data_IF_626004475494
#
_entry.id   IF_626004475494
#
_cell.length_a   1.000
_cell.length_b   1.000
_cell.length_c   1.000
_cell.angle_alpha   90.00
_cell.angle_beta   90.00
_cell.angle_gamma   90.00
#
_symmetry.space_group_name_H-M   'P 1'
#
loop_
_entity.id
_entity.type
_entity.pdbx_description
1 polymer ?
#
# COMPACT_ATOMS: atom_id res chain seq x y z
N UNK A 1 -47.47 -19.92 -28.50
CA UNK A 1 -46.70 -20.99 -29.21
C UNK A 1 -45.61 -20.39 -27.97
N UNK A 2 -44.42 -20.65 -27.94
CA UNK A 2 -43.33 -20.29 -26.55
C UNK A 2 -42.60 -19.16 -27.40
N UNK A 3 -42.05 -18.34 -26.84
CA UNK A 3 -40.60 -17.23 -26.83
C UNK A 3 -40.28 -18.05 -25.85
N UNK A 4 -38.73 -18.07 -26.18
CA UNK A 4 -37.20 -18.61 -25.80
C UNK A 4 -36.59 -17.28 -25.73
N UNK A 5 -35.75 -16.12 -25.08
CA UNK A 5 -34.88 -15.20 -24.95
C UNK A 5 -34.33 -15.36 -24.04
N UNK A 6 -33.09 -14.83 -23.31
CA UNK A 6 -32.14 -14.67 -22.38
C UNK A 6 -32.49 -13.21 -21.93
N UNK A 7 -32.07 -13.23 -20.39
CA UNK A 7 -32.39 -12.48 -19.71
C UNK A 7 -31.36 -11.73 -19.25
N UNK A 8 -30.93 -10.27 -20.14
CA UNK A 8 -29.58 -9.81 -20.23
C UNK A 8 -28.95 -9.08 -18.85
N UNK A 9 -29.78 -9.16 -17.66
CA UNK A 9 -29.14 -9.03 -16.43
C UNK A 9 -28.63 -10.13 -15.41
N UNK A 10 -29.15 -11.21 -15.49
CA UNK A 10 -29.00 -12.36 -14.86
C UNK A 10 -28.10 -13.74 -16.12
N UNK A 11 -28.45 -13.29 -17.16
CA UNK A 11 -28.08 -14.15 -18.39
C UNK A 11 -29.13 -15.74 -18.68
N UNK A 12 -29.85 -15.81 -17.58
CA UNK A 12 -30.54 -17.19 -17.90
C UNK A 12 -31.84 -17.11 -18.82
N UNK A 13 -31.90 -18.36 -19.56
CA UNK A 13 -33.15 -18.12 -20.51
C UNK A 13 -34.09 -18.54 -19.79
N UNK A 14 -35.21 -17.56 -20.37
CA UNK A 14 -36.99 -17.81 -19.83
C UNK A 14 -37.32 -18.26 -20.99
N UNK A 15 -38.59 -18.84 -20.87
CA UNK A 15 -39.79 -19.21 -21.45
C UNK A 15 -40.87 -18.35 -21.01
N UNK A 16 -41.64 -18.17 -22.30
CA UNK A 16 -42.76 -17.20 -22.11
C UNK A 16 -43.90 -17.52 -22.98
N UNK A 17 -45.08 -17.71 -22.93
CA UNK A 17 -46.03 -17.64 -24.00
C UNK A 17 -45.95 -16.46 -24.84
N UNK A 18 -46.68 -16.89 -26.10
CA UNK A 18 -46.09 -15.59 -27.08
C UNK A 18 -47.63 -15.62 -26.85
N UNK A 19 -48.40 -15.38 -25.69
CA UNK A 19 -49.30 -14.21 -25.36
C UNK A 19 -48.66 -12.56 -24.78
N UNK A 20 -47.83 -12.96 -24.44
CA UNK A 20 -47.10 -11.53 -23.54
C UNK A 20 -45.82 -11.30 -23.95
N UNK A 21 -46.23 -11.68 -26.04
CA UNK A 21 -45.37 -10.74 -26.68
C UNK A 21 -45.76 -9.34 -26.65
N UNK A 22 -43.86 -8.84 -26.26
CA UNK A 22 -44.02 -7.27 -26.59
C UNK A 22 -44.21 -6.51 -25.52
N UNK A 23 -44.60 -7.39 -24.25
CA UNK A 23 -44.89 -7.11 -23.14
C UNK A 23 -43.96 -7.20 -21.76
N UNK A 24 -43.88 -5.68 -20.56
CA UNK A 24 -43.18 -6.18 -19.60
C UNK A 24 -43.60 -7.23 -19.28
N UNK A 25 -42.47 -8.43 -18.63
CA UNK A 25 -42.32 -9.20 -17.50
C UNK A 25 -41.20 -9.38 -16.37
N UNK A 26 -41.41 -10.24 -15.74
CA UNK A 26 -40.28 -10.23 -14.34
C UNK A 26 -39.62 -11.64 -14.23
N UNK A 27 -38.61 -10.92 -14.15
CA UNK A 27 -37.65 -12.70 -14.27
C UNK A 27 -37.87 -13.22 -13.14
N UNK A 28 -37.98 -14.34 -13.52
CA UNK A 28 -38.28 -15.42 -12.41
C UNK A 28 -36.55 -16.06 -11.30
N UNK A 29 -35.74 -15.29 -11.59
CA UNK A 29 -34.54 -15.88 -11.64
C UNK A 29 -34.08 -14.70 -10.54
N UNK A 30 -34.20 -13.40 -10.76
CA UNK A 30 -33.52 -12.42 -10.37
C UNK A 30 -34.88 -10.83 -10.16
N UNK A 31 -35.70 -11.22 -9.93
CA UNK A 31 -36.53 -9.71 -10.24
C UNK A 31 -36.61 -8.97 -11.05
N UNK A 32 -36.21 -8.86 -12.11
CA UNK A 32 -35.58 -7.20 -13.06
C UNK A 32 -36.92 -7.93 -14.30
N UNK A 33 -37.68 -6.47 -14.34
CA UNK A 33 -38.55 -6.11 -15.25
C UNK A 33 -38.06 -6.09 -16.60
N UNK A 34 -38.06 -7.29 -17.63
CA UNK A 34 -37.74 -7.51 -18.64
C UNK A 34 -38.89 -7.30 -19.60
N UNK A 35 -38.43 -6.91 -21.01
CA UNK A 35 -39.54 -6.57 -22.23
C UNK A 35 -39.17 -8.54 -22.90
N UNK A 36 -40.31 -8.87 -23.41
CA UNK A 36 -40.47 -10.15 -23.97
C UNK A 36 -40.38 -9.63 -25.70
N UNK A 37 -39.80 -10.08 -26.34
CA UNK A 37 -39.55 -9.59 -27.78
C UNK A 37 -40.87 -9.82 -28.28
N UNK A 38 -41.37 -9.03 -29.23
CA UNK A 38 -42.29 -9.31 -29.93
C UNK A 38 -42.21 -10.25 -31.15
N UNK A 39 -42.47 -11.32 -31.07
CA UNK A 39 -42.78 -12.37 -32.54
C UNK A 39 -43.42 -11.90 -33.64
N UNK A 40 -42.98 -10.60 -34.20
CA UNK A 40 -43.17 -10.63 -35.90
C UNK A 40 -42.18 -9.70 -36.39
N UNK A 41 -40.90 -9.65 -36.36
CA UNK A 41 -40.20 -8.77 -37.62
C UNK A 41 -39.19 -9.90 -37.50
N UNK A 42 -39.09 -10.31 -38.98
CA UNK A 42 -38.15 -11.03 -39.96
C UNK A 42 -37.07 -9.57 -40.10
N UNK A 43 -36.21 -8.92 -39.67
CA UNK A 43 -35.49 -8.21 -39.63
C UNK A 43 -34.22 -8.15 -40.76
N UNK A 44 -35.33 -8.06 -42.41
CA UNK A 44 -34.77 -7.24 -43.56
C UNK A 44 -33.41 -6.57 -42.90
N UNK A 45 -32.47 -6.87 -43.56
CA UNK A 45 -30.96 -6.18 -44.08
C UNK A 45 -31.54 -4.79 -43.99
N UNK A 46 -31.03 -3.63 -43.49
CA UNK A 46 -31.38 -2.33 -44.47
C UNK A 46 -30.67 -2.57 -45.53
N UNK A 47 -31.62 -1.85 -46.90
CA UNK A 47 -31.22 -2.13 -47.82
C UNK A 47 -30.54 -0.40 -47.89
N UNK A 48 -29.38 0.01 -47.68
CA UNK A 48 -28.89 0.96 -47.63
C UNK A 48 -28.23 1.96 -49.15
N UNK A 49 -29.51 2.77 -49.06
CA UNK A 49 -28.99 3.56 -50.78
C UNK A 49 -28.19 4.58 -50.54
N UNK A 50 -27.51 4.33 -51.62
CA UNK A 50 -26.38 5.09 -51.53
C UNK A 50 -26.67 6.44 -52.04
N UNK A 51 -26.97 7.13 -50.75
CA UNK A 51 -26.64 8.46 -50.28
C UNK A 51 -25.74 8.97 -50.45
N UNK A 52 -25.10 10.22 -51.09
CA UNK A 52 -24.19 11.18 -51.00
C UNK A 52 -24.40 11.72 -49.70
N UNK A 53 -23.48 11.31 -49.07
CA UNK A 53 -23.48 11.80 -47.70
C UNK A 53 -21.75 12.20 -47.90
N UNK A 54 -21.79 13.43 -47.71
CA UNK A 54 -20.22 14.47 -47.36
C UNK A 54 -20.18 14.32 -46.48
N UNK A 55 -19.97 13.52 -45.37
CA UNK A 55 -19.00 13.44 -44.04
C UNK A 55 -17.86 13.38 -43.72
N UNK A 56 -17.06 14.50 -44.08
CA UNK A 56 -15.50 14.09 -43.83
C UNK A 56 -14.71 13.76 -42.92
N UNK A 57 -15.64 12.49 -42.51
CA UNK A 57 -14.73 11.59 -41.62
C UNK A 57 -12.90 11.49 -42.13
N UNK A 58 -12.46 12.42 -41.76
CA UNK A 58 -10.85 12.47 -40.78
C UNK A 58 -10.34 10.75 -40.66
N UNK A 59 -10.60 9.78 -41.65
CA UNK A 59 -10.23 8.41 -40.66
C UNK A 59 -8.78 8.75 -41.70
N UNK A 60 -8.11 9.60 -40.41
CA UNK A 60 -6.55 9.43 -40.07
C UNK A 60 -6.17 7.66 -41.01
N UNK A 61 -6.01 7.75 -42.10
CA UNK A 61 -5.33 6.30 -43.08
C UNK A 61 -4.31 5.48 -42.15
N UNK A 62 -4.68 4.94 -40.96
CA UNK A 62 -3.28 3.91 -40.72
C UNK A 62 -3.94 2.66 -41.71
N UNK A 63 -3.31 2.58 -42.93
CA UNK A 63 -3.18 1.42 -43.55
C UNK A 63 -3.70 0.45 -43.25
N UNK A 64 -4.86 -0.33 -43.29
CA UNK A 64 -5.38 -1.78 -42.64
C UNK A 64 -4.19 -2.79 -42.76
N UNK A 65 -3.82 -3.29 -41.91
CA UNK A 65 -3.08 -4.22 -41.70
C UNK A 65 -3.10 -5.25 -42.14
N UNK A 66 -4.34 -5.45 -42.20
CA UNK A 66 -4.89 -7.07 -43.23
C UNK A 66 -4.81 -7.14 -44.49
N UNK A 67 -4.83 -5.68 -45.18
CA UNK A 67 -4.81 -5.32 -46.86
C UNK A 67 -3.17 -5.34 -46.74
N UNK A 68 -2.46 -4.77 -45.84
CA UNK A 68 -0.52 -5.11 -46.26
C UNK A 68 0.02 -6.46 -46.11
N UNK A 69 -0.66 -6.96 -45.29
CA UNK A 69 -0.55 -8.58 -45.23
C UNK A 69 -0.75 -9.33 -46.23
N UNK A 70 -1.89 -9.47 -46.60
CA UNK A 70 -2.31 -9.71 -48.14
C UNK A 70 -1.31 -9.67 -49.55
N UNK A 71 -1.19 -8.26 -49.33
CA UNK A 71 0.10 -7.81 -50.15
C UNK A 71 1.47 -8.46 -50.22
N UNK A 72 1.84 -8.44 -48.88
CA UNK A 72 3.14 -9.33 -48.97
C UNK A 72 3.25 -10.39 -48.90
N UNK A 73 1.74 -11.62 -48.39
CA UNK A 73 1.89 -12.79 -48.73
C UNK A 73 1.66 -13.19 -50.42
N UNK A 74 0.95 -12.20 -51.11
CA UNK A 74 0.93 -12.69 -52.32
C UNK A 74 1.84 -12.45 -53.64
N UNK A 75 3.00 -11.52 -52.59
CA UNK A 75 4.41 -10.97 -53.21
C UNK A 75 5.61 -12.36 -53.20
N UNK A 76 5.32 -12.94 -51.94
CA UNK A 76 6.37 -14.09 -51.56
C UNK A 76 5.68 -15.35 -52.27
N UNK A 77 4.62 -15.89 -52.28
CA UNK A 77 4.03 -17.15 -52.87
C UNK A 77 4.74 -16.68 -54.84
N UNK A 78 4.37 -15.37 -55.40
CA UNK A 78 4.32 -14.67 -57.04
C UNK A 78 6.16 -14.92 -56.78
N UNK A 79 6.73 -14.53 -55.50
CA UNK A 79 8.19 -15.03 -55.88
C UNK A 79 8.69 -16.59 -55.25
N UNK A 80 8.01 -17.55 -54.93
CA UNK A 80 8.08 -19.24 -54.49
C UNK A 80 9.01 -18.54 -53.32
N UNK A 81 9.00 -17.59 -52.54
CA UNK A 81 9.42 -17.70 -51.15
C UNK A 81 8.79 -17.90 -50.29
N UNK A 82 9.44 -18.19 -48.75
CA UNK A 82 7.86 -18.77 -48.08
C UNK A 82 7.47 -17.42 -46.92
N UNK A 83 6.10 -17.20 -47.25
CA UNK A 83 5.68 -16.01 -45.83
C UNK A 83 6.12 -15.98 -44.78
N UNK A 84 7.30 -15.03 -44.50
CA UNK A 84 7.45 -15.12 -42.70
C UNK A 84 6.62 -14.13 -41.92
N UNK A 85 5.66 -14.11 -41.36
CA UNK A 85 4.98 -13.55 -40.71
C UNK A 85 5.07 -12.69 -39.03
N UNK A 86 6.01 -13.15 -38.80
CA UNK A 86 6.62 -12.32 -37.48
C UNK A 86 6.77 -10.71 -37.19
N UNK A 87 7.01 -10.56 -38.21
CA UNK A 87 7.04 -9.16 -38.41
C UNK A 87 5.98 -8.14 -38.34
N UNK A 88 4.52 -8.62 -38.58
CA UNK A 88 2.98 -8.16 -38.27
C UNK A 88 3.14 -7.87 -36.90
N UNK A 89 3.30 -9.10 -36.21
CA UNK A 89 2.84 -9.02 -34.71
C UNK A 89 3.70 -8.59 -33.71
N UNK A 90 4.96 -8.55 -34.45
CA UNK A 90 6.15 -8.62 -33.10
C UNK A 90 5.99 -6.46 -33.03
N UNK A 91 5.82 -5.86 -34.11
CA UNK A 91 5.68 -4.46 -33.77
C UNK A 91 4.81 -3.94 -32.77
N UNK A 92 3.72 -4.38 -32.29
CA UNK A 92 2.68 -4.65 -31.15
C UNK A 92 2.88 -4.44 -29.87
N UNK A 93 3.53 -6.09 -29.94
CA UNK A 93 3.76 -6.53 -28.96
C UNK A 93 4.91 -6.14 -27.92
N UNK A 94 6.05 -5.79 -28.51
CA UNK A 94 6.88 -4.73 -28.45
C UNK A 94 7.11 -2.81 -27.39
N UNK A 95 5.98 -2.22 -28.23
CA UNK A 95 5.61 -1.50 -27.96
C UNK A 95 4.67 -1.19 -26.33
N UNK A 96 3.87 -2.46 -26.30
CA UNK A 96 3.26 -2.55 -24.91
C UNK A 96 4.20 -3.15 -23.70
N UNK A 97 5.51 -4.06 -24.44
CA UNK A 97 6.66 -4.30 -23.44
C UNK A 97 6.77 -3.29 -23.46
N UNK A 98 7.61 -2.18 -23.81
CA UNK A 98 8.22 -1.19 -23.64
C UNK A 98 7.32 -0.50 -22.47
N UNK A 99 6.27 -0.32 -23.29
CA UNK A 99 5.44 0.95 -21.79
C UNK A 99 5.41 0.05 -20.45
N UNK A 100 5.15 -1.15 -19.88
CA UNK A 100 5.09 -2.12 -18.74
C UNK A 100 6.52 -1.68 -18.40
N UNK A 101 7.45 -1.47 -18.85
CA UNK A 101 8.60 -1.01 -18.78
C UNK A 101 9.47 -0.44 -18.06
N UNK A 102 8.81 0.70 -18.82
CA UNK A 102 9.04 2.74 -18.39
C UNK A 102 7.96 2.78 -16.85
N UNK A 103 6.72 1.98 -17.34
CA UNK A 103 5.49 2.12 -15.79
C UNK A 103 6.40 1.76 -14.58
N UNK A 104 6.83 0.14 -14.94
CA UNK A 104 7.70 -0.17 -13.42
C UNK A 104 9.26 0.60 -13.43
N UNK A 105 9.59 1.29 -13.76
CA UNK A 105 11.11 2.24 -14.07
C UNK A 105 10.69 3.18 -12.87
N UNK A 106 8.96 3.87 -13.60
CA UNK A 106 8.59 4.87 -12.95
C UNK A 106 7.89 4.57 -11.31
N UNK A 107 7.65 3.59 -11.35
CA UNK A 107 7.22 3.08 -10.36
C UNK A 107 8.37 2.61 -8.82
N UNK A 108 9.31 2.14 -10.04
CA UNK A 108 10.52 2.16 -8.65
C UNK A 108 11.02 3.56 -8.34
N UNK A 109 11.75 4.29 -9.67
CA UNK A 109 11.64 5.49 -9.23
C UNK A 109 11.16 6.31 -8.43
N UNK A 110 9.61 6.34 -8.04
CA UNK A 110 8.77 6.58 -7.06
C UNK A 110 8.79 6.04 -5.72
N UNK A 111 8.75 4.92 -5.80
CA UNK A 111 9.53 3.71 -4.55
C UNK A 111 10.43 4.42 -4.24
N UNK A 112 12.01 4.54 -4.39
CA UNK A 112 13.07 4.60 -4.20
C UNK A 112 12.87 6.12 -4.21
N UNK A 113 12.37 7.03 -4.41
CA UNK A 113 11.77 8.21 -3.88
C UNK A 113 11.70 8.46 -2.56
N UNK A 114 10.23 7.99 -2.27
CA UNK A 114 9.75 7.39 -1.29
C UNK A 114 10.39 6.82 -0.31
N UNK A 115 11.30 6.09 -0.21
CA UNK A 115 12.44 5.51 0.75
C UNK A 115 13.85 6.89 0.79
N UNK A 116 13.51 7.71 0.38
CA UNK A 116 14.59 8.29 0.69
C UNK A 116 14.35 9.78 1.08
N UNK A 117 12.87 9.46 1.62
CA UNK A 117 12.16 10.74 2.44
C UNK A 117 12.74 10.55 3.64
N UNK A 118 13.21 11.18 4.43
CA UNK A 118 13.90 11.63 6.13
C UNK A 118 12.85 11.81 6.27
N UNK A 119 12.56 10.90 7.25
CA UNK A 119 11.67 10.70 8.86
C UNK A 119 11.33 12.04 8.99
N UNK A 120 10.49 12.43 9.67
CA UNK A 120 9.90 13.73 10.20
C UNK A 120 10.59 13.17 11.49
N UNK A 121 11.07 14.55 12.35
CA UNK A 121 11.59 14.75 13.96
C UNK A 121 10.01 14.28 14.47
N UNK A 122 9.65 13.32 15.68
CA UNK A 122 9.04 13.46 16.11
C UNK A 122 8.72 14.32 17.40
N UNK A 123 8.53 15.59 17.28
CA UNK A 123 8.78 16.77 18.71
C UNK A 123 8.42 15.92 20.19
N UNK A 124 9.44 15.47 20.95
CA UNK A 124 8.99 15.59 22.08
C UNK A 124 8.74 17.09 22.94
N UNK A 125 7.27 17.05 23.57
CA UNK A 125 7.03 18.39 24.19
C UNK A 125 6.70 18.47 25.52
N UNK A 126 6.74 19.58 25.64
CA UNK A 126 7.40 19.74 27.24
C UNK A 126 5.88 19.21 28.30
N UNK A 127 4.25 19.19 27.44
CA UNK A 127 3.08 18.40 28.06
C UNK A 127 3.69 17.18 28.23
N UNK A 128 4.16 16.38 27.24
CA UNK A 128 4.95 15.20 27.58
C UNK A 128 5.71 14.56 28.06
N UNK A 129 6.82 15.42 28.46
CA UNK A 129 7.96 15.36 29.54
C UNK A 129 7.40 15.45 31.15
N UNK A 130 6.40 16.68 31.21
CA UNK A 130 5.87 16.71 32.19
C UNK A 130 4.80 15.18 32.65
N UNK A 131 4.02 14.71 31.95
CA UNK A 131 3.39 13.33 32.01
C UNK A 131 4.29 12.44 32.09
N UNK A 132 5.24 11.99 31.56
CA UNK A 132 5.85 11.05 31.71
C UNK A 132 6.57 11.14 33.17
N UNK A 133 7.14 12.55 33.34
CA UNK A 133 7.65 12.64 34.67
C UNK A 133 6.79 12.44 36.37
N UNK A 134 5.89 13.13 35.58
CA UNK A 134 4.80 13.05 37.09
C UNK A 134 4.14 10.97 37.01
N UNK A 135 4.53 10.45 36.07
CA UNK A 135 4.27 9.00 36.38
C UNK A 135 5.47 8.60 37.02
N UNK A 136 6.61 8.64 36.44
CA UNK A 136 7.47 7.73 37.15
C UNK A 136 8.06 8.40 38.51
N UNK A 137 7.23 9.67 39.32
CA UNK A 137 7.37 10.54 40.44
C UNK A 137 5.84 9.84 40.99
N UNK A 138 5.53 8.64 40.69
CA UNK A 138 4.08 8.22 40.93
C UNK A 138 4.42 7.38 42.36
N UNK A 139 3.67 7.25 43.99
CA UNK A 139 3.97 6.52 44.54
C UNK A 139 3.35 5.07 43.94
N UNK A 140 2.57 4.78 43.28
CA UNK A 140 1.84 3.67 42.62
C UNK A 140 2.71 2.90 41.84
N UNK A 141 3.20 2.15 42.22
CA UNK A 141 4.03 0.77 41.35
C UNK A 141 3.88 0.61 39.99
N UNK A 142 2.36 0.48 39.76
CA UNK A 142 2.27 -0.06 37.86
C UNK A 142 2.12 1.47 37.09
N UNK A 143 1.65 2.85 37.75
CA UNK A 143 2.21 4.23 37.10
C UNK A 143 3.24 4.65 37.19
N UNK A 144 4.39 4.38 37.87
CA UNK A 144 6.08 4.16 38.02
C UNK A 144 6.30 3.62 36.53
N UNK A 145 6.37 2.36 37.07
CA UNK A 145 6.87 1.48 36.12
C UNK A 145 6.30 1.46 34.33
N UNK A 146 5.32 1.63 34.38
CA UNK A 146 4.36 2.41 33.22
C UNK A 146 5.03 3.92 32.52
N UNK A 147 5.41 5.05 33.40
CA UNK A 147 6.03 5.66 33.24
C UNK A 147 7.94 5.78 32.71
N UNK A 148 8.31 4.51 33.50
CA UNK A 148 9.72 4.07 32.92
C UNK A 148 9.41 3.79 31.40
N UNK A 149 8.50 2.80 31.06
CA UNK A 149 8.37 2.11 29.85
C UNK A 149 8.24 2.73 28.70
N UNK A 150 7.28 4.46 28.73
CA UNK A 150 6.81 5.34 28.33
C UNK A 150 7.76 5.86 28.08
N UNK A 151 9.12 6.74 28.57
CA UNK A 151 10.30 6.91 28.53
C UNK A 151 10.95 6.43 27.27
N UNK A 152 11.22 4.95 27.87
CA UNK A 152 11.91 4.14 27.02
C UNK A 152 11.54 4.01 25.24
N UNK A 153 10.01 4.22 25.27
CA UNK A 153 9.19 4.16 24.29
C UNK A 153 9.46 5.40 23.69
N UNK A 154 9.77 6.56 24.20
CA UNK A 154 9.29 7.26 23.57
C UNK A 154 11.06 7.93 23.31
N UNK A 155 12.12 7.68 23.83
CA UNK A 155 13.68 7.16 23.43
C UNK A 155 13.85 6.52 21.90
N UNK A 156 12.78 5.44 22.03
CA UNK A 156 12.87 4.69 20.61
C UNK A 156 12.51 6.16 19.52
N UNK A 157 10.93 6.25 19.84
CA UNK A 157 10.50 7.08 18.89
C UNK A 157 11.22 8.05 18.46
N UNK A 158 12.40 8.66 19.46
CA UNK A 158 13.03 9.76 19.03
C UNK A 158 14.21 9.38 18.41
N UNK A 159 14.73 7.92 18.65
CA UNK A 159 16.15 7.44 17.58
C UNK A 159 15.72 7.08 16.26
N UNK A 160 14.53 6.62 16.03
CA UNK A 160 13.75 6.33 14.82
C UNK A 160 14.62 7.91 14.07
N UNK A 161 14.41 9.11 14.21
CA UNK A 161 15.08 10.30 13.49
C UNK A 161 16.27 10.14 13.24
N UNK A 162 17.54 9.77 14.01
CA UNK A 162 18.90 9.88 14.25
C UNK A 162 19.52 8.56 13.10
N UNK A 163 19.85 9.47 11.60
CA UNK A 163 20.82 8.70 10.89
C UNK A 163 22.23 9.07 10.63
N UNK A 164 22.29 10.51 11.31
CA UNK A 164 23.64 11.04 11.19
C UNK A 164 23.65 12.15 12.54
N UNK A 165 25.47 12.75 12.52
CA UNK A 165 25.65 13.66 13.70
C UNK A 165 24.77 14.89 13.28
N UNK A 166 23.89 15.57 12.56
CA UNK A 166 23.61 16.84 12.62
C UNK A 166 22.07 16.23 12.93
N UNK A 167 21.35 15.16 12.39
CA UNK A 167 20.08 14.84 12.73
C UNK A 167 20.27 14.53 14.37
N UNK A 168 21.44 14.01 15.14
CA UNK A 168 21.46 13.54 16.42
C UNK A 168 21.66 14.91 17.59
N UNK A 169 21.96 15.90 16.81
CA UNK A 169 22.33 16.93 17.71
C UNK A 169 21.03 17.91 17.97
N UNK A 170 20.17 17.44 16.85
CA UNK A 170 18.58 18.31 16.84
C UNK A 170 17.72 17.37 17.73
N UNK A 171 17.93 16.07 18.18
CA UNK A 171 17.37 15.37 19.44
C UNK A 171 18.10 15.26 20.70
N UNK A 172 19.71 15.31 20.71
CA UNK A 172 20.01 15.34 21.38
C UNK A 172 19.14 15.78 23.27
N UNK A 173 19.12 17.17 22.98
CA UNK A 173 18.03 17.65 23.94
C UNK A 173 16.93 16.90 24.73
N UNK A 174 16.17 16.37 23.46
CA UNK A 174 15.46 15.16 23.78
C UNK A 174 15.48 14.67 24.91
N UNK A 175 16.58 13.44 23.94
CA UNK A 175 17.35 12.35 24.60
C UNK A 175 17.65 12.50 26.19
N UNK A 176 18.27 13.54 25.91
CA UNK A 176 18.63 14.09 27.17
C UNK A 176 17.86 14.20 28.62
N UNK A 177 16.42 15.19 28.26
CA UNK A 177 15.75 14.84 29.02
C UNK A 177 14.83 13.74 29.56
N UNK A 178 14.81 12.77 28.55
CA UNK A 178 14.19 11.84 28.53
C UNK A 178 15.17 10.62 29.64
N UNK A 179 16.30 11.08 29.18
CA UNK A 179 17.82 9.96 30.15
C UNK A 179 17.29 10.40 31.73
N UNK A 180 17.58 12.00 31.59
CA UNK A 180 16.98 12.50 33.16
C UNK A 180 15.84 12.19 33.78
N UNK A 181 15.01 11.72 33.06
CA UNK A 181 13.43 11.32 34.08
C UNK A 181 13.40 9.61 34.55
N UNK A 182 14.46 9.26 33.70
CA UNK A 182 14.37 7.53 33.72
C UNK A 182 15.09 7.66 34.75
N UNK A 183 16.20 8.70 35.72
CA UNK A 183 17.28 8.60 36.67
C UNK A 183 16.59 9.14 37.86
N UNK A 184 15.42 9.41 37.63
CA UNK A 184 14.63 10.25 38.76
C UNK A 184 14.52 8.83 40.26
N UNK A 185 15.03 9.04 41.07
CA UNK A 185 14.81 8.41 42.46
C UNK A 185 13.20 7.72 42.41
N UNK A 186 13.13 6.71 42.62
CA UNK A 186 12.00 5.51 43.24
C UNK A 186 11.26 6.42 44.66
N UNK A 187 10.18 7.17 44.24
CA UNK A 187 9.07 7.16 45.19
C UNK A 187 8.32 6.34 45.39
N UNK A 188 8.15 4.90 44.62
CA UNK A 188 6.98 4.20 44.60
C UNK A 188 7.46 3.21 45.49
N UNK A 189 6.45 3.19 46.35
CA UNK A 189 6.39 2.56 47.93
C UNK A 189 5.64 0.61 47.28
N UNK A 190 6.75 -0.31 47.57
CA UNK A 190 5.74 -1.54 46.91
C UNK A 190 4.41 -2.32 47.84
N UNK A 191 4.16 -1.59 48.72
CA UNK A 191 3.78 -1.89 50.56
C UNK A 191 2.09 -1.87 50.10
N UNK A 192 1.65 -2.28 49.49
CA UNK A 192 0.36 -2.15 48.90
C UNK A 192 -0.50 -3.31 48.06
N UNK A 193 0.52 -3.66 47.48
CA UNK A 193 0.17 -4.78 45.99
C UNK A 193 0.24 -6.66 46.88
N UNK A 194 -0.70 -7.09 46.43
CA UNK A 194 -0.94 -8.40 46.78
C UNK A 194 -0.09 -9.00 45.53
N UNK A 195 0.57 -10.07 46.26
CA UNK A 195 1.64 -10.64 45.45
C UNK A 195 1.51 -11.56 44.16
N UNK A 196 0.24 -11.86 43.76
CA UNK A 196 -0.45 -12.10 42.51
C UNK A 196 -0.30 -10.85 41.76
N UNK A 197 -0.38 -9.75 41.98
CA UNK A 197 -0.48 -8.51 40.82
C UNK A 197 0.72 -7.69 40.86
N UNK A 198 1.78 -8.37 41.81
CA UNK A 198 3.09 -7.88 41.97
C UNK A 198 3.40 -8.72 40.92
N UNK A 199 3.39 -10.30 41.08
CA UNK A 199 3.77 -11.10 39.93
C UNK A 199 3.22 -10.96 38.16
N UNK A 200 2.16 -10.16 38.12
CA UNK A 200 1.85 -10.07 37.01
C UNK A 200 2.10 -8.65 35.66
N UNK A 201 2.37 -7.76 37.04
CA UNK A 201 2.94 -6.11 36.69
C UNK A 201 4.69 -6.79 36.40
N UNK A 202 5.21 -7.63 37.23
CA UNK A 202 6.64 -7.54 37.14
C UNK A 202 6.82 -8.36 35.85
N UNK A 203 6.02 -9.40 35.11
CA UNK A 203 5.92 -10.30 34.40
C UNK A 203 5.73 -9.19 32.86
N UNK A 204 4.49 -8.48 33.22
CA UNK A 204 4.03 -7.63 31.76
C UNK A 204 5.21 -6.78 31.64
N UNK A 205 6.21 -5.72 32.40
CA UNK A 205 7.26 -5.00 32.50
C UNK A 205 8.15 -5.43 32.60
N UNK A 206 8.52 -6.61 32.72
CA UNK A 206 10.06 -7.20 31.89
C UNK A 206 9.48 -7.22 30.16
N UNK A 207 8.57 -8.10 30.23
CA UNK A 207 8.68 -7.83 28.51
C UNK A 207 8.54 -6.81 27.57
N UNK A 208 8.25 -5.68 28.31
CA UNK A 208 7.89 -4.13 27.58
C UNK A 208 8.69 -3.69 27.26
N UNK A 209 9.74 -3.99 29.01
CA UNK A 209 11.62 -3.65 28.65
C UNK A 209 12.55 -3.78 27.99
N UNK A 210 12.47 -5.17 28.21
CA UNK A 210 13.13 -6.14 27.13
C UNK A 210 12.91 -6.12 25.65
N UNK A 211 11.72 -5.65 25.21
CA UNK A 211 11.47 -5.21 24.04
C UNK A 211 11.67 -3.64 23.55
N UNK A 212 11.38 -2.90 24.28
CA UNK A 212 12.06 -1.78 24.59
C UNK A 212 13.76 -1.03 24.32
N UNK A 213 14.43 -1.98 25.18
CA UNK A 213 16.18 -2.15 25.11
C UNK A 213 16.37 -3.22 23.91
N UNK A 214 15.65 -3.98 23.56
CA UNK A 214 15.88 -4.46 22.06
C UNK A 214 15.79 -3.05 20.62
N UNK A 215 14.80 -2.58 20.92
CA UNK A 215 14.48 -1.66 20.26
C UNK A 215 15.81 -0.57 20.10
N UNK A 216 16.21 -0.32 21.24
CA UNK A 216 17.11 0.61 21.24
C UNK A 216 18.54 0.02 20.00
N UNK A 217 18.47 -1.30 20.85
CA UNK A 217 19.90 -2.13 20.48
C UNK A 217 19.68 -1.88 18.64
N UNK A 218 18.75 -2.15 18.29
CA UNK A 218 18.43 -1.91 17.17
C UNK A 218 18.55 -1.01 15.89
N UNK A 219 18.26 0.51 16.82
CA UNK A 219 19.52 1.96 16.57
C UNK A 219 20.16 1.85 16.77
N UNK A 220 20.75 1.35 17.64
CA UNK A 220 22.56 1.35 17.52
C UNK A 220 23.11 0.49 16.78
N UNK A 221 22.64 -0.40 16.01
CA UNK A 221 23.01 -1.25 15.12
C UNK A 221 23.04 -1.26 13.98
N UNK A 222 21.62 -0.33 13.86
CA UNK A 222 21.05 0.50 12.13
C UNK A 222 22.35 1.71 12.61
N UNK A 223 22.79 2.01 13.24
CA UNK A 223 23.41 3.59 13.32
C UNK A 223 25.14 3.08 13.12
N UNK A 224 25.81 1.53 13.50
CA UNK A 224 26.62 1.08 13.36
C UNK A 224 27.23 0.60 11.75
N UNK A 225 26.71 0.37 11.13
CA UNK A 225 26.84 0.06 9.71
C UNK A 225 27.40 1.27 9.11
N UNK A 226 26.72 2.95 9.38
CA UNK A 226 26.81 3.82 8.64
C UNK A 226 28.26 4.88 9.56
N UNK A 227 27.56 4.59 10.67
CA UNK A 227 28.68 5.72 11.25
C UNK A 227 29.22 4.92 13.08
N UNK A 228 29.67 3.80 12.93
CA UNK A 228 30.35 3.47 14.67
C UNK A 228 30.74 4.91 14.76
N UNK A 229 31.13 6.06 15.08
CA UNK A 229 31.92 6.63 15.72
C UNK A 229 30.57 7.63 16.63
N UNK A 230 29.43 7.74 15.78
CA UNK A 230 27.77 8.41 16.76
C UNK A 230 27.56 7.09 17.33
N UNK A 231 27.52 6.44 17.14
CA UNK A 231 27.01 5.16 18.24
C UNK A 231 27.70 5.32 19.53
N UNK A 232 28.92 5.46 19.41
CA UNK A 232 30.12 5.45 20.37
C UNK A 232 29.73 6.69 21.42
N UNK A 233 29.41 7.73 20.55
CA UNK A 233 29.14 8.95 20.89
C UNK A 233 27.96 9.03 21.95
N UNK A 234 26.55 8.68 21.23
CA UNK A 234 25.59 8.32 21.96
C UNK A 234 25.54 7.19 23.34
N UNK A 235 25.92 6.39 22.92
CA UNK A 235 26.47 5.51 24.36
C UNK A 235 27.12 6.29 25.47
N UNK A 236 28.10 7.30 25.17
CA UNK A 236 28.71 7.86 26.25
C UNK A 236 27.86 9.29 26.53
N UNK A 237 26.99 9.81 25.78
CA UNK A 237 26.76 10.87 26.03
C UNK A 237 24.95 10.54 26.98
N UNK A 238 24.36 9.72 26.48
CA UNK A 238 23.02 9.24 26.98
C UNK A 238 23.76 7.83 28.07
N UNK A 239 23.43 7.43 29.06
CA UNK A 239 23.30 6.58 30.12
C UNK A 239 22.69 5.34 30.17
N UNK A 240 21.54 5.62 29.34
CA UNK A 240 20.23 4.27 29.29
C UNK A 240 20.87 3.74 27.89
N UNK A 241 21.60 4.43 27.15
CA UNK A 241 22.42 3.52 25.94
C UNK A 241 23.58 2.46 26.56
N UNK A 242 23.95 3.03 27.48
CA UNK A 242 25.50 2.37 28.10
C UNK A 242 25.03 1.20 28.92
N UNK A 243 23.60 0.98 29.64
CA UNK A 243 23.03 0.14 30.52
C UNK A 243 22.21 -1.12 29.48
N UNK A 244 21.95 -0.93 28.34
CA UNK A 244 21.20 -1.64 27.53
C UNK A 244 22.73 -2.31 26.90
N UNK A 245 23.76 -1.93 26.50
CA UNK A 245 24.52 -2.41 25.92
C UNK A 245 26.35 -3.14 26.69
N UNK A 246 25.54 -3.00 27.99
CA UNK A 246 26.68 -3.52 29.31
C UNK A 246 26.02 -4.64 29.44
#
# INVERSE_FOLDING_TARGET
MTIMFRCLMCGKDLTVDDTHSGEQTECSKCGAEILVPAASASSSAPVLRRGVSAVGVRSSSTKSVFRSKRKAQNRAEAAGEEFEGDDFDGRRQWKTLIGFVVSLIVFFVVYVGYLAIPPSRVPFTDAEAKAIRRDVQSENWGTYLDGQCNAVDKINDVMVYVRNEATYEEVFPDLKELNDIINLQVVAKAEDMEEMELMLVNKRMTNRQVAGNQHMLNHLERLRDSNAKLVQRIINDIPVFKAVTQ
#
